data_IF_298730889012
#
_entry.id   IF_298730889012
#
_cell.length_a   1.000
_cell.length_b   1.000
_cell.length_c   1.000
_cell.angle_alpha   90.00
_cell.angle_beta   90.00
_cell.angle_gamma   90.00
#
_symmetry.space_group_name_H-M   'P 1'
#
loop_
_entity.id
_entity.type
_entity.pdbx_description
1 polymer ?
#
# COMPACT_ATOMS: atom_id res chain seq x y z
N UNK A 1 41.07 21.53 -18.86
CA UNK A 1 39.44 22.30 -18.78
C UNK A 1 38.56 21.33 -19.30
N UNK A 2 39.13 20.78 -21.16
CA UNK A 2 38.12 20.15 -21.57
C UNK A 2 37.70 18.83 -21.54
N UNK A 3 38.39 18.01 -20.65
CA UNK A 3 38.34 16.29 -20.05
C UNK A 3 37.46 16.44 -19.03
N UNK A 4 37.79 17.73 -17.77
CA UNK A 4 37.02 18.16 -16.91
C UNK A 4 35.56 18.30 -17.51
N UNK A 5 35.22 18.81 -18.33
CA UNK A 5 33.93 19.04 -18.82
C UNK A 5 33.33 18.06 -19.21
N UNK A 6 33.63 17.40 -20.11
CA UNK A 6 33.28 15.98 -20.15
C UNK A 6 33.14 15.11 -19.37
N UNK A 7 33.71 15.02 -19.04
CA UNK A 7 33.29 14.42 -17.01
C UNK A 7 32.70 14.68 -16.64
N UNK A 8 32.34 15.80 -15.98
CA UNK A 8 30.95 16.56 -15.69
C UNK A 8 29.39 16.73 -16.35
N UNK A 9 30.00 16.65 -17.78
CA UNK A 9 28.32 16.45 -18.67
C UNK A 9 28.15 14.64 -18.60
N UNK A 10 28.89 13.75 -18.40
CA UNK A 10 28.51 12.78 -17.89
C UNK A 10 27.65 12.08 -16.91
N UNK A 11 28.44 12.58 -15.90
CA UNK A 11 27.90 12.57 -14.62
C UNK A 11 26.41 13.29 -14.91
N UNK A 12 25.75 14.31 -15.19
CA UNK A 12 24.78 15.11 -15.40
C UNK A 12 23.78 14.81 -16.12
N UNK A 13 24.11 13.88 -16.69
CA UNK A 13 22.77 13.52 -17.72
C UNK A 13 22.47 12.06 -17.60
N UNK A 14 21.57 11.51 -17.05
CA UNK A 14 21.23 9.86 -16.67
C UNK A 14 21.12 9.40 -17.99
N UNK A 15 20.98 9.70 -19.52
CA UNK A 15 20.72 8.85 -20.18
C UNK A 15 22.13 9.04 -20.75
N UNK A 16 23.04 9.19 -21.02
CA UNK A 16 24.22 9.36 -21.84
C UNK A 16 25.40 8.19 -20.82
N UNK A 17 25.06 8.56 -19.45
CA UNK A 17 25.65 7.42 -18.57
C UNK A 17 24.70 6.06 -18.58
N UNK A 18 23.72 6.21 -18.48
CA UNK A 18 23.12 4.32 -18.71
C UNK A 18 23.38 3.68 -19.98
N UNK A 19 23.58 4.68 -20.75
CA UNK A 19 24.25 4.11 -22.17
C UNK A 19 25.71 3.30 -22.15
N UNK A 20 26.48 4.37 -21.38
CA UNK A 20 27.72 4.13 -21.53
C UNK A 20 28.18 2.91 -20.37
N UNK A 21 27.26 2.63 -19.18
CA UNK A 21 27.26 2.07 -18.40
C UNK A 21 27.17 0.24 -19.28
N UNK A 22 25.57 0.10 -19.80
CA UNK A 22 25.24 -0.90 -20.44
C UNK A 22 26.80 -1.11 -21.72
N UNK A 23 27.34 -0.16 -22.15
CA UNK A 23 28.19 -0.42 -23.54
C UNK A 23 29.49 -1.15 -22.87
N UNK A 24 29.93 -0.48 -21.39
CA UNK A 24 30.94 -1.02 -20.26
C UNK A 24 30.83 -2.65 -20.40
N UNK A 25 29.48 -2.86 -19.99
CA UNK A 25 29.16 -3.92 -19.13
C UNK A 25 29.12 -5.28 -20.41
N UNK A 26 28.56 -4.64 -21.60
CA UNK A 26 28.78 -5.53 -22.68
C UNK A 26 29.70 -6.26 -23.26
N UNK A 27 30.92 -5.17 -23.24
CA UNK A 27 32.35 -4.92 -23.88
C UNK A 27 33.03 -6.22 -22.82
N UNK A 28 33.10 -5.51 -21.09
CA UNK A 28 33.74 -6.69 -20.50
C UNK A 28 33.13 -7.94 -20.42
N UNK A 29 31.84 -8.11 -19.94
CA UNK A 29 31.22 -9.36 -20.47
C UNK A 29 31.69 -10.58 -21.72
N UNK A 30 31.52 -9.84 -22.99
CA UNK A 30 31.38 -10.56 -23.61
C UNK A 30 32.86 -10.56 -24.64
N UNK A 31 33.36 -9.11 -23.97
CA UNK A 31 34.87 -9.03 -24.93
C UNK A 31 35.88 -9.88 -23.82
N UNK A 32 35.71 -10.15 -22.35
CA UNK A 32 36.64 -10.43 -21.63
C UNK A 32 36.80 -12.54 -22.01
N UNK A 33 35.43 -12.78 -22.50
CA UNK A 33 35.09 -14.45 -22.57
C UNK A 33 35.91 -14.41 -24.14
N UNK A 34 35.83 -13.15 -24.62
CA UNK A 34 36.35 -13.66 -26.04
C UNK A 34 37.76 -13.39 -26.36
N UNK A 35 38.49 -12.64 -25.56
CA UNK A 35 39.81 -12.39 -25.48
C UNK A 35 40.72 -13.12 -24.91
N UNK A 36 40.04 -13.97 -24.00
CA UNK A 36 40.74 -15.37 -23.51
C UNK A 36 40.61 -16.54 -23.81
N UNK A 37 39.02 -16.92 -24.90
CA UNK A 37 39.38 -17.41 -25.76
C UNK A 37 39.99 -17.34 -26.83
N UNK A 38 40.14 -16.02 -27.82
CA UNK A 38 40.61 -15.53 -28.45
C UNK A 38 42.70 -16.14 -28.67
N UNK A 39 43.14 -15.51 -27.16
CA UNK A 39 44.61 -15.91 -26.78
C UNK A 39 44.73 -17.36 -27.06
N UNK A 40 44.03 -18.49 -26.72
CA UNK A 40 44.32 -19.54 -26.27
C UNK A 40 44.04 -20.76 -27.94
N UNK A 41 43.17 -20.27 -28.62
CA UNK A 41 42.42 -21.34 -29.50
C UNK A 41 42.14 -20.41 -31.04
N UNK A 42 43.34 -18.82 -31.06
CA UNK A 42 42.85 -18.41 -32.08
C UNK A 42 41.40 -17.50 -32.29
N UNK A 43 41.42 -16.32 -33.12
CA UNK A 43 40.51 -15.62 -33.03
C UNK A 43 38.97 -15.71 -33.67
N UNK A 44 39.37 -16.87 -34.53
CA UNK A 44 37.99 -17.47 -35.34
C UNK A 44 37.26 -18.79 -34.67
N UNK A 45 37.97 -19.60 -33.92
CA UNK A 45 37.32 -20.73 -32.86
C UNK A 45 36.87 -20.00 -31.73
N UNK A 46 38.06 -19.13 -31.56
CA UNK A 46 37.23 -18.31 -29.88
C UNK A 46 36.06 -17.51 -30.21
N UNK A 47 35.86 -16.89 -31.35
CA UNK A 47 34.60 -15.95 -31.48
C UNK A 47 33.27 -17.04 -31.94
N UNK A 48 33.41 -18.36 -32.47
CA UNK A 48 32.04 -19.34 -32.59
C UNK A 48 32.34 -19.81 -31.14
N UNK A 49 32.85 -20.15 -30.35
CA UNK A 49 33.00 -20.33 -29.37
C UNK A 49 32.26 -19.90 -27.78
N UNK A 50 32.84 -18.43 -27.74
CA UNK A 50 32.89 -17.22 -27.18
C UNK A 50 31.12 -17.31 -27.64
N UNK A 51 30.58 -17.13 -28.12
CA UNK A 51 28.76 -17.11 -29.24
C UNK A 51 28.46 -18.08 -28.60
N UNK A 52 28.53 -19.69 -28.59
CA UNK A 52 27.69 -21.03 -28.53
C UNK A 52 27.89 -20.36 -27.00
N UNK A 53 28.84 -20.35 -26.20
CA UNK A 53 28.66 -20.38 -24.64
C UNK A 53 27.12 -18.62 -24.50
N UNK A 54 27.38 -17.52 -24.91
CA UNK A 54 26.48 -17.01 -25.28
C UNK A 54 24.87 -17.39 -25.43
N UNK A 55 24.83 -17.71 -25.98
CA UNK A 55 23.51 -18.40 -26.57
C UNK A 55 22.86 -19.77 -25.42
N UNK A 56 24.01 -20.51 -25.25
CA UNK A 56 23.94 -21.79 -24.58
C UNK A 56 23.69 -21.06 -23.01
N UNK A 57 23.99 -20.30 -22.36
CA UNK A 57 23.59 -19.66 -20.95
C UNK A 57 22.36 -18.36 -21.08
N UNK A 58 21.96 -17.85 -22.62
CA UNK A 58 20.80 -17.50 -22.28
C UNK A 58 19.57 -18.36 -22.41
N UNK A 59 19.89 -19.82 -23.13
CA UNK A 59 19.36 -20.53 -23.04
C UNK A 59 18.86 -21.20 -21.94
N UNK A 60 19.90 -21.52 -21.07
CA UNK A 60 19.83 -21.73 -19.55
C UNK A 60 18.61 -20.76 -18.81
N UNK A 61 19.17 -19.50 -19.45
CA UNK A 61 18.07 -18.77 -18.15
C UNK A 61 16.45 -18.62 -18.68
N UNK A 62 16.39 -18.81 -20.00
CA UNK A 62 15.17 -19.53 -20.24
C UNK A 62 14.54 -20.00 -19.85
N UNK A 63 15.26 -21.43 -19.79
CA UNK A 63 14.77 -22.79 -19.11
C UNK A 63 14.47 -22.48 -17.55
N UNK A 64 15.41 -21.86 -17.08
CA UNK A 64 15.27 -21.27 -15.52
C UNK A 64 14.28 -20.69 -15.26
N UNK A 65 13.90 -19.74 -16.03
CA UNK A 65 12.61 -19.21 -16.44
C UNK A 65 11.35 -19.86 -16.29
N UNK A 66 11.31 -20.58 -17.44
CA UNK A 66 9.99 -21.89 -17.58
C UNK A 66 9.97 -22.37 -16.39
N UNK A 67 11.13 -23.45 -16.06
CA UNK A 67 10.68 -24.18 -15.23
C UNK A 67 10.58 -24.07 -13.72
N UNK A 68 11.11 -22.67 -12.96
CA UNK A 68 10.82 -22.38 -11.64
C UNK A 68 9.78 -21.47 -11.52
N UNK A 69 8.48 -21.83 -11.46
CA UNK A 69 7.75 -21.09 -10.76
C UNK A 69 7.60 -20.91 -8.99
N UNK A 70 7.70 -19.55 -8.92
CA UNK A 70 7.58 -18.41 -9.68
C UNK A 70 8.80 -17.20 -9.84
N UNK A 71 9.70 -17.60 -11.15
CA UNK A 71 10.28 -16.40 -11.53
C UNK A 71 9.58 -15.20 -11.78
N UNK A 72 8.07 -15.05 -11.21
CA UNK A 72 7.91 -13.14 -11.67
C UNK A 72 8.19 -13.11 -10.36
N UNK A 73 9.09 -11.91 -10.11
CA UNK A 73 9.84 -10.71 -8.92
C UNK A 73 8.68 -11.16 -7.79
N UNK A 74 9.02 -9.97 -6.68
CA UNK A 74 8.58 -9.47 -5.34
C UNK A 74 6.84 -9.54 -5.79
N UNK A 75 6.35 -10.93 -5.17
CA UNK A 75 4.51 -10.38 -5.38
C UNK A 75 4.63 -10.26 -4.27
N UNK A 76 3.43 -8.49 -4.63
CA UNK A 76 2.81 -8.13 -3.42
C UNK A 76 1.67 -9.13 -2.83
N UNK A 77 1.44 -8.67 -1.61
CA UNK A 77 -0.23 -9.49 -1.32
C UNK A 77 -1.16 -9.65 -2.30
N UNK A 78 -1.23 -11.02 -1.90
CA UNK A 78 -2.60 -10.90 -2.89
C UNK A 78 -3.46 -10.64 -2.25
N UNK A 79 -4.88 -9.77 -3.21
CA UNK A 79 -5.99 -9.22 -2.53
C UNK A 79 -6.19 -10.40 -2.41
N UNK A 80 -7.08 -10.08 -1.22
CA UNK A 80 -8.45 -11.51 -0.11
C UNK A 80 -9.36 -10.61 0.60
N UNK A 81 -10.26 -11.25 0.17
CA UNK A 81 -11.93 -10.88 0.91
C UNK A 81 -11.77 -11.06 2.41
N UNK A 82 -11.75 -10.00 3.27
CA UNK A 82 -11.87 -10.12 4.83
C UNK A 82 -13.48 -9.83 5.31
N UNK A 83 -13.77 -11.02 5.57
CA UNK A 83 -15.53 -10.28 5.63
C UNK A 83 -15.36 -9.70 6.93
N UNK A 84 -15.98 -8.17 7.06
CA UNK A 84 -15.67 -7.69 8.19
C UNK A 84 -17.81 -7.80 9.17
N UNK A 85 -17.03 -7.59 10.43
CA UNK A 85 -18.26 -8.24 11.11
C UNK A 85 -19.25 -6.81 11.40
N UNK A 86 -20.38 -7.55 10.56
CA UNK A 86 -21.49 -6.37 10.68
C UNK A 86 -22.24 -6.46 12.31
N UNK A 87 -22.16 -6.30 13.50
CA UNK A 87 -23.01 -6.27 14.47
C UNK A 87 -24.69 -5.15 14.66
N UNK A 88 -25.30 -5.51 15.14
CA UNK A 88 -26.62 -5.16 15.24
C UNK A 88 -27.02 -5.35 16.82
N UNK A 89 -27.42 -4.45 17.62
CA UNK A 89 -27.93 -4.67 18.46
C UNK A 89 -29.47 -5.37 18.55
N UNK A 90 -29.88 -6.25 19.20
CA UNK A 90 -30.82 -7.09 19.05
C UNK A 90 -30.96 -8.39 19.03
N UNK A 91 -29.85 -8.83 18.14
CA UNK A 91 -29.30 -10.23 18.40
C UNK A 91 -28.60 -10.72 19.44
N UNK A 92 -29.29 -12.10 20.34
CA UNK A 92 -29.00 -12.16 21.16
C UNK A 92 -27.51 -13.31 21.24
N UNK A 93 -26.22 -12.56 20.57
CA UNK A 93 -25.40 -13.16 20.82
C UNK A 93 -24.04 -11.65 20.81
N UNK A 94 -23.18 -11.94 20.87
CA UNK A 94 -21.82 -11.43 21.77
C UNK A 94 -21.38 -11.19 19.74
N UNK A 95 -20.46 -9.66 20.29
CA UNK A 95 -20.03 -9.22 19.03
C UNK A 95 -18.46 -10.23 18.94
N UNK A 96 -18.23 -10.87 17.79
CA UNK A 96 -16.76 -11.56 17.84
C UNK A 96 -15.79 -10.36 17.24
N UNK A 97 -16.03 -9.13 17.42
CA UNK A 97 -14.85 -8.24 17.16
C UNK A 97 -14.39 -7.93 19.17
N UNK A 98 -13.70 -8.20 19.85
CA UNK A 98 -13.68 -7.95 20.81
C UNK A 98 -13.60 -6.26 21.91
N UNK A 99 -13.02 -6.02 20.86
CA UNK A 99 -13.39 -3.89 20.82
C UNK A 99 -14.82 -3.61 20.98
N UNK A 100 -16.06 -4.11 20.30
CA UNK A 100 -16.51 -4.13 19.82
C UNK A 100 -18.38 -4.43 21.60
N UNK A 101 -16.93 -4.71 22.30
CA UNK A 101 -18.23 -5.80 23.40
C UNK A 101 -17.29 -5.09 24.67
N UNK A 102 -16.34 -3.95 24.44
CA UNK A 102 -16.10 -2.25 25.30
C UNK A 102 -16.66 -1.01 25.17
N UNK A 103 -17.48 -1.06 23.87
CA UNK A 103 -18.60 0.02 23.81
C UNK A 103 -19.58 0.47 24.39
N UNK A 104 -20.11 1.62 25.04
CA UNK A 104 -21.29 2.16 25.66
C UNK A 104 -22.20 1.60 24.83
N UNK A 105 -23.65 0.49 25.70
CA UNK A 105 -24.60 0.05 24.89
C UNK A 105 -25.49 1.45 24.94
N UNK A 106 -25.95 1.58 23.56
CA UNK A 106 -26.46 2.72 22.94
C UNK A 106 -27.69 2.51 23.44
N UNK A 107 -28.59 1.49 24.16
CA UNK A 107 -29.82 1.97 24.83
C UNK A 107 -29.92 2.69 26.36
N UNK A 108 -28.73 2.82 26.84
CA UNK A 108 -27.80 3.16 28.31
C UNK A 108 -27.86 5.23 27.63
N UNK A 109 -27.77 5.12 26.54
CA UNK A 109 -27.68 6.64 26.29
C UNK A 109 -28.77 7.52 26.04
N UNK A 110 -28.56 9.05 26.94
CA UNK A 110 -29.87 10.10 27.10
C UNK A 110 -30.52 10.07 25.84
N UNK A 111 -32.07 10.26 25.61
CA UNK A 111 -32.77 10.01 24.44
C UNK A 111 -32.94 11.24 23.94
N UNK A 112 -32.96 12.06 22.56
CA UNK A 112 -33.17 13.14 22.16
C UNK A 112 -34.09 14.14 22.94
N UNK A 113 -35.01 13.45 23.58
CA UNK A 113 -36.29 14.21 24.25
C UNK A 113 -36.10 14.97 25.55
N UNK A 114 -34.60 13.82 26.62
CA UNK A 114 -34.10 14.11 27.33
C UNK A 114 -33.01 15.32 27.38
N UNK A 115 -32.04 15.40 26.09
CA UNK A 115 -31.46 15.97 25.82
C UNK A 115 -31.87 17.38 25.45
N UNK A 116 -33.18 17.63 24.92
CA UNK A 116 -33.92 18.83 24.42
C UNK A 116 -34.69 19.14 26.10
N UNK A 117 -34.79 19.01 26.96
CA UNK A 117 -35.64 19.41 27.89
C UNK A 117 -34.50 20.01 29.02
N UNK A 118 -32.78 19.24 28.58
CA UNK A 118 -32.14 20.17 29.37
C UNK A 118 -31.60 21.25 28.97
N UNK A 119 -31.65 21.08 27.47
CA UNK A 119 -30.80 22.22 26.24
C UNK A 119 -32.33 22.73 25.45
N UNK A 120 -32.96 23.76 25.74
CA UNK A 120 -33.88 23.87 25.01
C UNK A 120 -33.60 25.27 23.49
N UNK A 121 -32.34 25.51 23.45
CA UNK A 121 -31.84 26.13 22.53
C UNK A 121 -31.92 25.70 21.06
N UNK A 122 -31.40 24.18 21.27
CA UNK A 122 -31.30 22.83 20.60
C UNK A 122 -32.53 23.37 19.27
N UNK A 123 -34.19 22.99 19.67
CA UNK A 123 -35.03 23.48 19.07
C UNK A 123 -35.11 24.36 17.82
N UNK A 124 -34.45 25.15 18.10
CA UNK A 124 -33.76 26.32 17.26
C UNK A 124 -33.13 25.95 16.28
N UNK A 125 -32.13 25.18 16.54
CA UNK A 125 -31.04 24.86 15.19
C UNK A 125 -31.62 23.73 14.84
N UNK A 126 -32.10 22.68 15.51
CA UNK A 126 -32.98 21.46 14.78
C UNK A 126 -34.30 21.13 14.61
N UNK A 127 -34.81 22.46 13.51
CA UNK A 127 -36.39 22.02 13.87
C UNK A 127 -37.26 20.51 13.51
N UNK A 128 -36.06 19.60 12.96
CA UNK A 128 -36.69 18.51 12.59
C UNK A 128 -36.36 17.64 12.95
N UNK A 129 -35.98 17.59 14.41
CA UNK A 129 -35.14 16.90 15.18
C UNK A 129 -33.43 16.65 15.08
N UNK A 130 -33.09 15.82 16.30
CA UNK A 130 -31.58 15.76 15.55
C UNK A 130 -31.09 14.34 15.97
N UNK A 131 -29.92 13.62 15.59
CA UNK A 131 -28.89 12.51 16.21
C UNK A 131 -28.17 12.86 16.95
N UNK A 132 -27.52 11.93 17.58
CA UNK A 132 -26.30 12.41 18.51
C UNK A 132 -24.79 12.25 17.41
N UNK A 133 -25.31 12.09 16.27
CA UNK A 133 -24.28 12.00 15.28
C UNK A 133 -23.90 13.46 14.57
N UNK A 134 -25.32 14.33 14.60
CA UNK A 134 -25.71 15.51 13.96
C UNK A 134 -25.06 16.86 15.17
N UNK A 135 -25.03 16.03 16.64
CA UNK A 135 -25.04 17.12 17.82
C UNK A 135 -23.83 16.98 17.55
N UNK A 136 -22.69 15.63 17.44
CA UNK A 136 -21.29 15.53 17.74
C UNK A 136 -20.73 16.59 16.45
N UNK A 137 -21.23 16.80 15.63
CA UNK A 137 -20.98 18.27 14.47
C UNK A 137 -20.97 18.71 14.78
N UNK A 138 -22.06 19.87 15.18
CA UNK A 138 -22.50 20.91 15.51
C UNK A 138 -21.84 21.69 16.42
N UNK A 139 -22.33 20.45 17.56
CA UNK A 139 -22.10 20.67 19.23
C UNK A 139 -21.62 19.91 19.66
N UNK A 140 -20.35 19.46 19.92
CA UNK A 140 -19.59 18.79 20.63
C UNK A 140 -19.48 19.14 21.88
N UNK A 141 -19.51 20.38 22.81
CA UNK A 141 -19.51 19.95 24.13
C UNK A 141 -20.39 19.46 24.48
N UNK A 142 -21.52 19.44 24.06
CA UNK A 142 -23.18 19.01 24.31
C UNK A 142 -23.12 17.52 24.36
N UNK A 143 -22.42 16.96 23.61
CA UNK A 143 -22.27 15.10 23.33
C UNK A 143 -21.02 14.65 24.29
N UNK A 144 -20.34 15.57 24.54
CA UNK A 144 -19.35 15.09 26.03
C UNK A 144 -19.92 14.99 27.60
N UNK A 145 -21.19 15.94 27.04
CA UNK A 145 -21.55 15.35 28.78
C UNK A 145 -22.49 14.41 28.81
N UNK A 146 -22.87 13.42 27.35
CA UNK A 146 -23.49 12.34 27.44
C UNK A 146 -23.11 11.09 27.20
N UNK A 147 -21.60 11.25 26.49
CA UNK A 147 -20.55 10.13 25.75
C UNK A 147 -19.32 10.73 26.02
N UNK A 148 -18.73 9.82 26.60
CA UNK A 148 -17.25 9.74 27.15
C UNK A 148 -16.89 9.65 25.59
N UNK A 149 -15.93 10.35 25.46
CA UNK A 149 -15.13 9.71 23.85
C UNK A 149 -14.47 8.68 23.85
N UNK A 150 -13.55 9.04 24.94
CA UNK A 150 -12.20 7.70 25.60
C UNK A 150 -13.12 6.62 25.29
N UNK A 151 -14.86 6.29 25.74
CA UNK A 151 -15.31 5.37 26.02
C UNK A 151 -15.69 4.62 24.27
N UNK A 152 -15.46 5.88 23.64
CA UNK A 152 -15.89 5.36 22.05
C UNK A 152 -14.56 4.92 21.90
N UNK A 153 -13.13 4.51 22.35
CA UNK A 153 -12.04 3.50 21.92
C UNK A 153 -11.36 3.74 20.22
N UNK A 154 -11.85 4.89 19.80
CA UNK A 154 -11.24 5.53 18.61
C UNK A 154 -12.39 5.37 17.42
N UNK A 155 -13.50 4.58 18.05
CA UNK A 155 -14.95 4.60 17.08
C UNK A 155 -15.53 6.23 17.20
N UNK A 156 -16.23 6.37 16.19
CA UNK A 156 -16.84 7.51 15.79
C UNK A 156 -18.35 7.34 15.64
N UNK A 157 -19.04 8.11 16.39
CA UNK A 157 -20.46 8.19 15.61
C UNK A 157 -20.95 8.59 14.72
N UNK A 158 -21.63 8.17 14.01
CA UNK A 158 -21.76 7.93 12.32
C UNK A 158 -23.41 8.18 11.88
N UNK A 159 -23.69 8.82 11.15
CA UNK A 159 -25.32 8.69 11.04
C UNK A 159 -25.30 7.56 9.89
N UNK A 160 -26.87 6.39 10.20
CA UNK A 160 -26.60 5.42 9.96
C UNK A 160 -26.61 5.63 8.05
N UNK A 161 -27.30 6.63 7.82
CA UNK A 161 -27.03 6.14 6.08
C UNK A 161 -25.53 6.47 5.68
N UNK A 162 -24.43 6.71 6.54
CA UNK A 162 -23.30 6.43 5.84
C UNK A 162 -22.55 5.70 6.76
N UNK A 163 -23.15 4.54 7.73
CA UNK A 163 -22.53 2.99 8.16
C UNK A 163 -22.12 1.88 7.15
N UNK A 164 -20.86 2.32 6.30
CA UNK A 164 -20.06 1.55 5.43
C UNK A 164 -19.44 2.16 4.22
N UNK A 165 -19.21 3.40 4.11
CA UNK A 165 -18.43 3.95 3.52
C UNK A 165 -17.07 4.33 4.36
#
# INVERSE_FOLDING_TARGET
MQTLNIIAGISWDPGIRGILIVLVGVVVLMGSTYLILGTNIGSRLGFLVALSGLFGWLTILTFVWWLTPPAIGPRGNVPTWKPVEIYVNGANDSAKVDALNKLVDPASLATADEILAQNPDLVNEFPNGFTLSDLQQNNPAIVSEYLDIEALNGWALVGAANAGE
#
